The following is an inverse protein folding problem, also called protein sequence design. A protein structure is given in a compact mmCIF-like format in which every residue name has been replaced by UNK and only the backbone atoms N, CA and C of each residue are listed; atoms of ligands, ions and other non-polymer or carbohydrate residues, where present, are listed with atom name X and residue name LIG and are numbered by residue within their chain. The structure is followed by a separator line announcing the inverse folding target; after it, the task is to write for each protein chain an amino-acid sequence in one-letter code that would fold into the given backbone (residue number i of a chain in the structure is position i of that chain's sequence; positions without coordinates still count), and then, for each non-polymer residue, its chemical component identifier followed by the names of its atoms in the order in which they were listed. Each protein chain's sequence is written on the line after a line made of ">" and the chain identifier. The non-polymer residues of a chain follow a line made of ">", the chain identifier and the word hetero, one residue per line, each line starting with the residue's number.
data_IF_036622999800
#
_entry.id   IF_036622999800
#
_cell.length_a   1.000
_cell.length_b   1.000
_cell.length_c   1.000
_cell.angle_alpha   90.00
_cell.angle_beta   90.00
_cell.angle_gamma   90.00
#
_symmetry.space_group_name_H-M   'P 1'
#
loop_
_entity.id
_entity.type
_entity.pdbx_description
1 polymer ?
#
# COMPACT_ATOMS: atom_id res chain seq x y z
N UNK A 1 -12.86 -12.86 -10.20
CA UNK A 1 -13.16 -12.98 -9.15
C UNK A 1 -13.20 -13.78 -8.62
N UNK A 2 -12.65 -13.70 -6.76
CA UNK A 2 -12.77 -15.23 -6.08
C UNK A 2 -14.40 -15.78 -5.70
N UNK A 3 -14.79 -16.55 -5.71
CA UNK A 3 -15.92 -17.21 -5.42
C UNK A 3 -15.72 -18.31 -4.77
N UNK A 4 -16.38 -18.47 -3.18
CA UNK A 4 -16.08 -20.17 -2.89
C UNK A 4 -17.15 -20.86 -3.33
N UNK A 5 -16.96 -22.64 -3.97
CA UNK A 5 -17.84 -23.26 -3.99
C UNK A 5 -17.29 -24.57 -3.33
N UNK A 6 -18.65 -24.75 -3.04
CA UNK A 6 -18.53 -26.63 -2.82
C UNK A 6 -18.37 -27.27 -4.07
N UNK A 7 -17.65 -28.54 -3.54
CA UNK A 7 -17.02 -29.45 -4.40
C UNK A 7 -16.98 -30.59 -3.88
N UNK A 8 -17.80 -31.53 -3.37
CA UNK A 8 -18.49 -32.60 -2.67
C UNK A 8 -18.78 -32.23 -1.21
N UNK A 9 -17.60 -32.80 -0.68
CA UNK A 9 -17.80 -32.10 1.28
C UNK A 9 -16.78 -30.99 1.68
N UNK A 10 -15.76 -30.50 -0.01
CA UNK A 10 -14.54 -29.80 0.30
C UNK A 10 -14.94 -28.29 -0.11
N UNK A 11 -14.78 -26.95 0.43
CA UNK A 11 -15.26 -25.79 -0.42
C UNK A 11 -13.56 -25.36 -0.79
N UNK A 12 -13.97 -24.93 -2.41
CA UNK A 12 -12.88 -24.14 -2.74
C UNK A 12 -13.14 -23.10 -3.42
N UNK A 13 -12.08 -22.37 -2.94
CA UNK A 13 -11.92 -20.77 -3.85
C UNK A 13 -11.32 -21.02 -5.26
N UNK A 14 -12.76 -20.41 -5.52
CA UNK A 14 -12.29 -20.38 -7.78
C UNK A 14 -12.45 -19.20 -8.25
N UNK A 15 -11.48 -18.76 -9.46
CA UNK A 15 -11.70 -17.69 -9.96
C UNK A 15 -12.82 -17.90 -11.15
N UNK A 16 -14.01 -17.18 -10.94
CA UNK A 16 -14.89 -17.02 -12.01
C UNK A 16 -15.43 -16.00 -12.48
N UNK A 17 -15.53 -16.00 -13.83
CA UNK A 17 -16.43 -14.99 -14.54
C UNK A 17 -17.73 -13.77 -13.81
N UNK A 18 -17.57 -13.22 -13.35
CA UNK A 18 -19.21 -12.15 -12.86
C UNK A 18 -19.28 -11.53 -13.69
N UNK A 19 -20.58 -11.73 -14.64
CA UNK A 19 -21.71 -11.01 -15.01
C UNK A 19 -21.95 -9.88 -14.62
N UNK A 20 -21.98 -8.62 -15.26
CA UNK A 20 -22.57 -7.31 -14.40
C UNK A 20 -21.62 -7.13 -13.80
N UNK A 21 -20.78 -6.58 -13.77
CA UNK A 21 -19.95 -5.91 -12.33
C UNK A 21 -20.05 -4.57 -12.62
N UNK A 22 -20.72 -4.21 -11.90
CA UNK A 22 -20.79 -2.18 -11.74
C UNK A 22 -19.56 -1.77 -10.48
N UNK A 23 -18.46 -1.09 -11.24
CA UNK A 23 -17.66 -0.29 -10.23
C UNK A 23 -17.58 1.62 -10.76
N UNK A 24 -17.63 1.96 -9.76
CA UNK A 24 -17.59 3.45 -9.69
C UNK A 24 -16.89 3.68 -8.62
N UNK A 25 -15.28 4.55 -9.54
CA UNK A 25 -14.19 5.23 -8.46
C UNK A 25 -14.29 6.57 -8.41
N UNK A 26 -13.59 6.90 -7.56
CA UNK A 26 -13.26 8.29 -7.45
C UNK A 26 -11.71 8.64 -6.01
N UNK A 27 -11.03 9.72 -6.80
CA UNK A 27 -9.94 9.51 -6.53
C UNK A 27 -9.24 10.83 -6.10
N UNK A 28 -8.79 11.43 -4.99
CA UNK A 28 -8.37 13.14 -4.56
C UNK A 28 -7.12 13.34 -4.27
N UNK A 29 -6.23 13.54 -4.67
CA UNK A 29 -4.96 13.61 -4.31
C UNK A 29 -4.22 15.29 -4.33
N UNK A 30 -4.02 15.83 -2.93
CA UNK A 30 -3.94 16.81 -2.64
C UNK A 30 -1.88 17.04 -2.45
N UNK A 31 -1.58 18.17 -2.42
CA UNK A 31 -0.61 18.58 -2.38
C UNK A 31 -0.06 19.98 -2.01
N UNK A 32 -0.05 20.39 -0.31
CA UNK A 32 0.20 21.46 0.26
C UNK A 32 1.19 21.97 0.64
N UNK A 33 1.88 22.98 0.36
CA UNK A 33 3.35 23.58 1.59
C UNK A 33 3.00 24.60 2.14
N UNK A 34 2.63 24.40 3.58
CA UNK A 34 2.24 26.04 4.25
C UNK A 34 3.75 26.53 4.35
N UNK A 35 4.83 25.65 4.26
CA UNK A 35 6.21 26.17 4.78
C UNK A 35 6.88 25.76 4.00
N UNK A 36 8.00 26.09 3.85
CA UNK A 36 9.14 26.41 2.64
C UNK A 36 9.47 24.85 2.85
N UNK A 37 9.88 24.39 4.18
CA UNK A 37 10.07 23.11 4.64
C UNK A 37 9.39 21.82 5.01
N UNK A 38 8.29 22.32 4.41
CA UNK A 38 7.05 21.36 4.96
C UNK A 38 6.09 21.39 4.02
N UNK A 39 5.58 19.81 3.26
CA UNK A 39 5.12 19.19 2.22
C UNK A 39 3.93 18.11 3.12
N UNK A 40 3.01 18.30 2.70
CA UNK A 40 1.56 17.11 3.33
C UNK A 40 1.10 17.31 1.72
N UNK A 41 0.33 15.75 2.05
CA UNK A 41 0.06 14.83 1.24
C UNK A 41 -1.09 13.99 1.20
N UNK A 42 -2.04 14.84 1.81
CA UNK A 42 -3.30 13.52 1.82
C UNK A 42 -3.80 12.99 0.54
N UNK A 43 -4.11 12.01 0.62
CA UNK A 43 -5.22 11.22 -0.25
C UNK A 43 -6.13 10.73 0.09
N UNK A 44 -7.37 10.40 -0.66
CA UNK A 44 -8.53 10.02 -0.99
C UNK A 44 -8.46 9.12 -2.03
N UNK A 45 -9.13 7.82 -1.39
CA UNK A 45 -9.80 6.81 -2.73
C UNK A 45 -10.42 6.24 -2.48
N UNK A 46 -12.11 6.56 -3.27
CA UNK A 46 -13.14 5.68 -3.37
C UNK A 46 -13.47 4.64 -4.12
N UNK A 47 -13.99 3.81 -3.75
CA UNK A 47 -14.40 2.75 -5.00
C UNK A 47 -15.80 2.35 -4.66
N UNK A 48 -16.95 2.65 -5.41
CA UNK A 48 -18.05 1.69 -4.97
C UNK A 48 -18.26 0.14 -5.83
N UNK A 49 -18.29 -0.74 -5.39
CA UNK A 49 -18.53 -2.23 -6.11
C UNK A 49 -19.90 -2.88 -5.94
N UNK A 50 -20.78 -3.30 -6.88
CA UNK A 50 -21.84 -3.67 -6.85
C UNK A 50 -21.73 -4.47 -8.06
N UNK A 51 -22.14 -6.05 -7.49
CA UNK A 51 -22.48 -7.33 -8.36
C UNK A 51 -23.21 -8.40 -7.84
N UNK A 52 -22.98 -8.98 -8.31
CA UNK A 52 -23.48 -10.68 -7.43
C UNK A 52 -23.02 -11.84 -7.98
N UNK A 53 -22.30 -12.85 -6.58
CA UNK A 53 -21.64 -14.16 -6.86
C UNK A 53 -22.59 -14.96 -6.96
N UNK A 54 -22.56 -16.01 -7.41
CA UNK A 54 -23.74 -17.18 -7.26
C UNK A 54 -23.95 -17.19 -5.55
N UNK A 55 -23.30 -17.20 -4.76
CA UNK A 55 -23.62 -17.35 -2.80
C UNK A 55 -24.25 -15.47 -2.73
N UNK A 56 -24.08 -14.95 -3.00
CA UNK A 56 -24.37 -13.41 -2.32
C UNK A 56 -24.42 -12.47 -3.64
N UNK A 57 -24.76 -11.38 -3.05
CA UNK A 57 -25.26 -9.88 -3.63
C UNK A 57 -24.01 -8.86 -3.24
N UNK A 58 -22.80 -8.83 -3.65
CA UNK A 58 -22.23 -8.19 -2.96
C UNK A 58 -22.34 -6.34 -3.38
N UNK A 59 -22.43 -5.68 -2.24
CA UNK A 59 -22.42 -4.57 -2.18
C UNK A 59 -21.51 -3.46 -1.41
N UNK A 60 -20.20 -3.00 -2.01
CA UNK A 60 -19.19 -2.45 -0.75
C UNK A 60 -18.44 -1.05 -1.11
N UNK A 61 -18.52 -0.38 -0.22
CA UNK A 61 -17.78 0.41 -0.45
C UNK A 61 -16.45 0.58 0.55
N UNK A 62 -15.38 0.52 -0.70
CA UNK A 62 -14.21 1.18 0.01
C UNK A 62 -13.69 2.85 -0.07
N UNK A 63 -13.28 2.91 0.79
CA UNK A 63 -12.78 4.02 1.47
C UNK A 63 -11.42 4.25 2.07
N UNK A 64 -10.23 4.49 1.02
CA UNK A 64 -8.81 4.70 1.51
C UNK A 64 -8.04 5.78 1.58
N UNK A 65 -7.97 6.05 2.80
CA UNK A 65 -7.37 7.38 3.19
C UNK A 65 -5.54 7.76 3.30
N UNK A 66 -4.86 8.35 2.99
CA UNK A 66 -3.70 8.28 3.81
C UNK A 66 -3.17 9.39 3.59
N UNK A 67 -2.03 9.48 4.11
CA UNK A 67 -1.42 11.02 4.27
C UNK A 67 0.20 10.83 4.66
N UNK A 68 1.02 11.61 3.09
CA UNK A 68 2.22 11.65 3.33
C UNK A 68 2.68 13.09 3.71
N UNK A 69 3.62 13.41 4.98
CA UNK A 69 4.22 14.42 5.25
C UNK A 69 6.02 14.66 4.96
N UNK A 70 5.92 15.48 4.73
CA UNK A 70 7.45 15.66 4.62
C UNK A 70 7.98 17.37 5.02
N UNK A 71 9.33 16.62 5.75
CA UNK A 71 10.14 17.91 6.42
C UNK A 71 11.11 17.89 5.91
N UNK A 72 11.57 19.01 5.37
CA UNK A 72 13.33 19.41 4.77
C UNK A 72 13.84 20.10 5.78
N UNK A 73 14.71 20.36 6.45
CA UNK A 73 15.72 21.37 7.95
C UNK A 73 17.02 21.32 6.79
N UNK A 74 17.65 21.83 5.87
CA UNK A 74 18.97 22.41 5.54
C UNK A 74 18.93 20.64 5.05
N UNK A 75 20.34 20.30 5.91
CA UNK A 75 20.59 18.57 5.86
C UNK A 75 20.21 17.27 5.29
N UNK A 76 18.80 17.61 6.48
CA UNK A 76 17.87 16.46 7.09
C UNK A 76 16.94 16.68 6.56
N UNK A 77 15.78 15.12 5.94
CA UNK A 77 14.90 15.21 5.26
C UNK A 77 14.09 14.06 5.99
N UNK A 78 13.21 14.59 6.44
CA UNK A 78 12.05 13.78 7.14
C UNK A 78 10.69 13.29 6.34
N UNK A 79 10.14 12.06 6.02
CA UNK A 79 8.95 11.70 5.59
C UNK A 79 8.42 10.38 6.13
N UNK A 80 6.80 10.74 6.44
CA UNK A 80 6.24 10.07 7.29
C UNK A 80 4.86 9.73 6.56
N UNK A 81 4.64 8.52 6.04
CA UNK A 81 3.64 7.71 5.67
C UNK A 81 2.25 7.03 6.53
N UNK A 82 1.55 7.43 6.16
CA UNK A 82 0.39 6.60 6.80
C UNK A 82 -0.64 6.25 6.26
N UNK A 83 -1.11 4.98 6.38
CA UNK A 83 -2.40 4.63 5.01
C UNK A 83 -3.23 4.04 6.36
N UNK A 84 -4.70 4.54 6.37
CA UNK A 84 -5.89 4.23 7.35
C UNK A 84 -5.87 2.86 7.28
N UNK A 85 -6.75 2.01 7.95
CA UNK A 85 -7.11 0.53 7.72
C UNK A 85 -8.35 0.81 6.55
N UNK A 86 -8.69 -0.02 5.46
CA UNK A 86 -9.31 -0.23 4.35
C UNK A 86 -10.00 -1.56 4.47
N UNK A 87 -10.75 -2.10 3.78
CA UNK A 87 -11.60 -3.16 3.00
C UNK A 87 -11.67 -3.24 2.08
N UNK A 88 -11.17 -4.23 1.41
CA UNK A 88 -11.46 -4.75 -0.05
C UNK A 88 -12.00 -5.96 -0.46
N UNK A 89 -12.98 -6.30 -1.44
CA UNK A 89 -13.62 -6.93 -1.94
C UNK A 89 -13.43 -7.80 -2.94
N UNK A 90 -13.19 -9.00 -3.30
CA UNK A 90 -13.42 -9.81 -4.64
C UNK A 90 -13.88 -11.30 -4.75
N UNK A 91 -15.04 -10.73 -5.28
CA UNK A 91 -15.99 -12.10 -4.93
C UNK A 91 -16.53 -12.51 -3.90
N UNK A 92 -16.21 -13.30 -3.12
CA UNK A 92 -16.79 -13.42 -2.03
C UNK A 92 -16.01 -13.43 -0.69
N UNK A 93 -14.87 -12.86 -1.37
CA UNK A 93 -13.64 -12.78 -0.44
C UNK A 93 -13.38 -11.31 0.02
N UNK A 94 -13.29 -11.32 1.55
CA UNK A 94 -13.20 -9.68 1.90
C UNK A 94 -11.72 -9.60 2.32
N UNK A 95 -10.96 -8.69 2.55
CA UNK A 95 -9.55 -8.33 2.86
C UNK A 95 -9.38 -7.07 3.62
N UNK A 96 -9.65 -7.28 4.86
CA UNK A 96 -8.93 -5.89 5.56
C UNK A 96 -8.19 -5.75 5.99
N UNK A 97 -6.98 -4.69 5.44
CA UNK A 97 -6.15 -4.47 6.13
C UNK A 97 -6.05 -3.37 6.94
N UNK A 98 -4.85 -3.75 7.91
CA UNK A 98 -4.61 -2.64 8.78
C UNK A 98 -3.91 -2.07 8.66
N UNK A 99 -3.56 -0.63 9.88
CA UNK A 99 -3.43 0.60 9.64
C UNK A 99 -1.62 -0.02 9.16
N UNK A 100 -1.24 1.08 8.10
CA UNK A 100 0.39 0.78 8.20
C UNK A 100 0.97 1.96 7.65
N UNK A 101 2.17 2.27 8.89
CA UNK A 101 2.85 3.44 8.42
C UNK A 101 4.45 3.09 8.31
N UNK A 102 5.19 4.36 7.53
CA UNK A 102 6.86 4.23 7.79
C UNK A 102 6.86 5.74 8.04
N UNK A 103 7.89 5.78 8.61
CA UNK A 103 9.07 6.84 8.87
C UNK A 103 10.32 7.13 8.66
N UNK A 104 10.86 7.62 7.71
CA UNK A 104 12.48 7.82 6.85
C UNK A 104 12.89 9.28 7.66
N UNK A 105 14.68 9.12 8.36
CA UNK A 105 15.03 10.25 8.53
C UNK A 105 16.23 10.26 7.22
N UNK A 106 16.91 11.13 6.68
CA UNK A 106 17.57 11.19 5.94
C UNK A 106 18.74 12.34 6.04
N UNK A 107 19.87 12.27 5.76
CA UNK A 107 20.98 13.10 5.90
C UNK A 107 21.82 13.28 5.19
N UNK A 108 21.79 14.63 4.37
CA UNK A 108 23.21 14.70 3.42
C UNK A 108 24.32 15.16 3.38
N UNK A 109 25.57 14.40 3.65
CA UNK A 109 26.78 14.86 3.42
C UNK A 109 27.62 15.02 2.49
N UNK A 110 27.53 16.13 1.13
CA UNK A 110 28.56 16.32 -0.14
C UNK A 110 27.82 15.16 -0.89
N UNK A 111 28.94 14.23 -0.70
CA UNK A 111 27.89 12.67 -1.98
C UNK A 111 27.64 11.78 -0.57
N UNK A 112 27.76 11.73 -0.05
CA UNK A 112 27.32 11.01 1.15
C UNK A 112 25.76 11.28 1.72
N UNK A 113 24.66 9.88 1.41
CA UNK A 113 23.30 10.01 2.05
C UNK A 113 23.52 9.40 2.84
N UNK A 114 23.09 9.63 4.36
CA UNK A 114 22.13 8.26 5.41
C UNK A 114 21.03 8.44 5.52
N UNK A 115 20.72 7.16 6.08
CA UNK A 115 19.36 7.33 5.94
C UNK A 115 18.81 6.18 7.13
N UNK A 116 17.65 6.25 7.81
CA UNK A 116 16.90 4.86 8.54
C UNK A 116 15.73 4.89 8.11
N UNK A 117 14.64 4.30 8.05
CA UNK A 117 13.70 3.67 7.83
C UNK A 117 13.09 2.79 8.88
N UNK A 118 12.04 3.05 9.33
CA UNK A 118 10.71 2.80 10.17
C UNK A 118 9.58 2.17 9.85
N UNK A 119 9.31 0.92 9.23
CA UNK A 119 8.06 0.76 9.31
C UNK A 119 6.96 -0.20 9.98
N UNK A 120 6.12 0.41 10.33
CA UNK A 120 4.93 0.11 11.37
C UNK A 120 3.36 -0.79 10.89
N UNK A 121 3.57 -1.93 10.76
CA UNK A 121 2.23 -2.97 9.97
C UNK A 121 1.74 -3.57 11.43
N UNK A 122 1.13 -3.21 12.53
CA UNK A 122 1.08 -4.26 13.83
C UNK A 122 0.08 -5.60 12.84
N UNK A 123 -1.08 -4.98 12.44
CA UNK A 123 -2.51 -5.60 12.04
C UNK A 123 -2.64 -5.97 10.02
N UNK A 124 -1.38 -6.86 9.47
CA UNK A 124 -0.99 -6.76 8.09
C UNK A 124 -2.28 -6.90 7.17
N UNK A 125 -2.71 -7.67 7.20
CA UNK A 125 -4.07 -8.19 6.69
C UNK A 125 -5.26 -9.19 7.57
N UNK A 126 -6.65 -9.19 7.51
CA UNK A 126 -7.54 -10.66 7.97
C UNK A 126 -8.34 -10.64 6.19
N UNK A 127 -8.11 -12.00 6.08
CA UNK A 127 -9.11 -12.44 5.25
C UNK A 127 -10.28 -12.91 5.12
N UNK A 128 -11.23 -12.97 5.01
CA UNK A 128 -12.44 -13.74 5.09
C UNK A 128 -13.21 -14.11 4.10
N UNK A 129 -14.50 -14.97 4.06
CA UNK A 129 -15.60 -15.18 3.74
C UNK A 129 -16.44 -15.33 4.37
N UNK A 130 -17.79 -15.00 4.10
CA UNK A 130 -18.74 -15.26 5.15
C UNK A 130 -20.20 -15.28 4.36
N UNK A 131 -20.37 -16.64 3.40
CA UNK A 131 -21.79 -16.81 2.58
C UNK A 131 -22.72 -17.68 3.44
N UNK A 132 -23.69 -17.95 2.91
CA UNK A 132 -24.75 -18.10 3.64
C UNK A 132 -24.40 -20.30 3.53
N UNK A 133 -23.51 -20.81 3.11
CA UNK A 133 -22.53 -22.22 3.11
C UNK A 133 -21.64 -22.27 3.58
N UNK A 134 -20.70 -21.24 3.79
CA UNK A 134 -19.46 -21.38 4.02
C UNK A 134 -18.74 -19.88 4.79
N UNK A 135 -18.03 -20.46 5.72
CA UNK A 135 -17.58 -19.37 6.73
C UNK A 135 -16.33 -19.75 7.15
N UNK A 136 -15.08 -19.10 6.66
CA UNK A 136 -13.78 -18.72 6.76
C UNK A 136 -12.86 -17.35 7.41
N UNK A 137 -11.90 -17.37 7.99
CA UNK A 137 -11.32 -16.71 8.47
C UNK A 137 -9.99 -16.94 8.38
N UNK A 138 -9.22 -16.26 7.88
CA UNK A 138 -7.57 -15.92 8.03
C UNK A 138 -7.17 -15.05 8.35
N UNK A 139 -6.08 -15.14 9.34
CA UNK A 139 -5.43 -13.49 9.62
C UNK A 139 -3.88 -13.36 9.32
N UNK A 140 -3.28 -12.65 8.63
CA UNK A 140 -1.90 -12.96 8.25
C UNK A 140 -0.62 -11.91 9.79
N UNK A 141 -0.25 -13.54 10.16
CA UNK A 141 0.20 -12.66 11.06
C UNK A 141 2.22 -13.22 10.79
N UNK A 142 2.25 -11.33 10.97
CA UNK A 142 3.91 -11.59 10.55
C UNK A 142 4.56 -11.22 11.66
N UNK A 143 5.92 -11.95 12.26
CA UNK A 143 6.29 -11.95 13.42
C UNK A 143 7.08 -10.48 13.42
N UNK A 144 8.58 -10.57 12.59
CA UNK A 144 8.92 -9.62 12.56
C UNK A 144 9.16 -8.58 11.94
N UNK A 145 8.00 -8.02 11.28
CA UNK A 145 7.57 -7.15 10.28
C UNK A 145 6.54 -6.12 10.83
N UNK A 146 6.28 -6.53 12.48
CA UNK A 146 5.27 -5.62 12.83
C UNK A 146 6.01 -4.20 12.81
N UNK A 147 7.12 -4.34 13.10
CA UNK A 147 7.89 -3.21 13.36
C UNK A 147 9.02 -3.43 12.81
N UNK A 148 9.76 -2.73 11.83
CA UNK A 148 11.23 -3.50 10.52
C UNK A 148 12.05 -1.55 11.11
N UNK A 149 13.38 -1.82 10.77
CA UNK A 149 14.18 -1.18 10.93
C UNK A 149 15.09 -1.34 9.77
N UNK A 150 15.31 -0.29 8.77
CA UNK A 150 16.06 -0.35 7.68
C UNK A 150 17.05 0.44 7.80
N UNK A 151 18.46 0.40 7.48
CA UNK A 151 19.33 1.64 7.43
C UNK A 151 19.83 1.63 5.77
N UNK A 152 20.34 2.71 5.50
CA UNK A 152 20.68 3.10 4.13
C UNK A 152 21.63 4.13 4.36
N UNK A 153 23.11 3.26 3.74
CA UNK A 153 23.78 4.30 3.16
C UNK A 153 23.83 4.25 1.54
N UNK A 154 23.78 5.62 0.89
CA UNK A 154 24.22 5.93 -0.33
C UNK A 154 25.32 6.58 -0.75
N UNK A 155 26.11 6.35 -1.76
CA UNK A 155 27.37 7.16 -1.95
C UNK A 155 27.37 7.55 -4.09
N UNK A 156 27.03 9.09 -4.01
CA UNK A 156 26.78 9.20 -5.26
C UNK A 156 27.68 9.63 -5.70
N UNK A 157 28.45 8.88 -7.02
CA UNK A 157 29.56 8.98 -7.86
C UNK A 157 29.43 10.61 -8.85
N UNK A 158 29.62 11.41 -8.42
CA UNK A 158 29.56 12.25 -10.02
C UNK A 158 30.85 12.37 -10.94
N UNK A 159 30.89 11.26 -11.55
CA UNK A 159 32.02 11.54 -12.60
C UNK A 159 31.47 12.19 -14.22
N UNK A 160 32.02 13.09 -14.38
CA UNK A 160 31.43 14.32 -15.49
C UNK A 160 31.06 15.59 -15.57
N UNK A 161 31.54 16.43 -16.28
CA UNK A 161 31.69 18.26 -16.86
C UNK A 161 29.76 17.48 -17.75
N UNK A 162 28.66 17.16 -17.26
CA UNK A 162 27.51 17.08 -18.17
C UNK A 162 27.09 18.15 -18.50
N UNK A 163 27.33 19.43 -19.55
CA UNK A 163 26.42 20.83 -19.49
C UNK A 163 25.11 20.36 -19.45
N UNK A 164 24.20 21.03 -19.03
CA UNK A 164 22.98 21.61 -18.58
C UNK A 164 21.88 20.55 -19.96
N UNK A 165 21.38 19.15 -19.58
CA UNK A 165 20.23 18.71 -20.47
C UNK A 165 19.10 18.82 -19.86
N UNK A 166 18.46 19.60 -19.74
CA UNK A 166 16.84 20.24 -19.45
C UNK A 166 16.23 18.62 -19.78
N UNK A 167 15.40 18.12 -18.43
CA UNK A 167 14.14 16.97 -18.67
C UNK A 167 14.80 15.60 -19.21
N UNK A 168 15.81 14.86 -18.60
CA UNK A 168 15.77 14.24 -18.30
C UNK A 168 15.14 13.08 -16.72
N UNK A 169 14.08 12.94 -16.79
CA UNK A 169 13.40 12.05 -15.75
C UNK A 169 13.72 10.76 -15.53
N UNK A 170 15.16 10.30 -15.35
CA UNK A 170 15.67 9.02 -14.95
C UNK A 170 15.23 8.15 -13.67
N UNK A 171 14.22 8.40 -13.01
CA UNK A 171 13.35 7.03 -12.49
C UNK A 171 12.42 6.24 -13.18
N UNK A 172 13.03 4.86 -13.34
CA UNK A 172 12.23 3.99 -13.16
C UNK A 172 13.48 2.98 -12.42
N UNK A 173 12.62 3.49 -11.51
CA UNK A 173 13.31 2.58 -10.21
C UNK A 173 11.38 1.96 -10.07
N UNK A 174 11.35 0.92 -10.65
CA UNK A 174 10.10 0.15 -10.21
C UNK A 174 10.12 0.34 -8.47
N UNK A 175 9.40 1.25 -8.15
CA UNK A 175 9.39 1.25 -6.75
C UNK A 175 8.38 0.40 -5.75
N UNK A 176 9.03 -1.07 -6.55
CA UNK A 176 8.42 -2.23 -5.54
C UNK A 176 9.33 -2.17 -3.90
N UNK A 177 8.48 -1.67 -2.78
CA UNK A 177 8.85 -1.51 -1.71
C UNK A 177 9.27 -3.12 -0.92
N UNK A 178 9.06 -4.14 -1.99
CA UNK A 178 9.62 -5.33 -0.79
C UNK A 178 8.59 -5.61 -0.25
N UNK A 179 6.52 -5.00 -0.37
CA UNK A 179 5.76 -5.26 0.28
C UNK A 179 4.69 -5.85 -0.56
N UNK A 180 5.39 -6.83 -1.12
CA UNK A 180 3.61 -7.46 -2.37
C UNK A 180 3.33 -8.91 -1.17
N UNK A 181 2.71 -9.36 -1.22
CA UNK A 181 1.92 -10.69 -0.51
C UNK A 181 3.22 -12.30 -0.93
N UNK A 182 3.68 -11.69 -2.17
CA UNK A 182 4.65 -12.79 -2.75
C UNK A 182 6.17 -12.42 -1.80
N UNK A 183 6.38 -11.57 -1.02
CA UNK A 183 8.08 -11.23 -0.45
C UNK A 183 8.04 -12.00 0.26
N UNK A 184 8.72 -13.14 1.12
CA UNK A 184 9.22 -13.17 1.79
C UNK A 184 10.33 -12.56 2.22
N UNK A 185 10.67 -11.69 3.03
CA UNK A 185 12.24 -11.60 3.67
C UNK A 185 12.94 -12.98 4.10
N UNK A 186 14.41 -13.08 3.31
CA UNK A 186 15.19 -13.79 3.27
C UNK A 186 15.98 -13.09 4.22
#
# INVERSE_FOLDING_TARGET
>A
MTVVSADGSDFVNQIVGIRHVNEYGASLVLSCRPFSWLTLQPYYNYLSSKYNTPNQRVNHNLNNVGISCQVVAGKWQFITNHNLPMTTVEGDVFEKIGYNANASLTYKLGAITVGAMFIYNPDPSRIYADTPSFHFVEKTRWGNFKNLVALTFVYSLSKGNSRRHLGKNINNRDNDSGLTKYNTAK
#
